data_IF_801009343477
#
_entry.id   IF_801009343477
#
_cell.length_a   1.000
_cell.length_b   1.000
_cell.length_c   1.000
_cell.angle_alpha   90.00
_cell.angle_beta   90.00
_cell.angle_gamma   90.00
#
_symmetry.space_group_name_H-M   'P 1'
#
loop_
_entity.id
_entity.type
_entity.pdbx_description
1 polymer ?
#
# COMPACT_ATOMS: atom_id res chain seq x y z
N UNK A 1 -12.89 27.23 -0.08
CA UNK A 1 -11.23 26.68 -0.07
C UNK A 1 -11.84 25.02 0.14
N UNK A 2 -11.51 23.88 -0.99
CA UNK A 2 -11.67 22.50 -0.92
C UNK A 2 -11.17 22.26 -0.07
N UNK A 3 -10.96 21.56 0.90
CA UNK A 3 -10.19 20.49 1.69
C UNK A 3 -9.04 19.62 0.57
N UNK A 4 -7.83 19.68 1.08
CA UNK A 4 -7.13 19.11 0.43
C UNK A 4 -6.52 17.60 1.43
N UNK A 5 -7.66 16.61 1.37
CA UNK A 5 -7.38 15.48 2.22
C UNK A 5 -6.11 14.66 2.27
N UNK A 6 -5.10 14.75 0.72
CA UNK A 6 -3.98 14.46 0.60
C UNK A 6 -3.11 14.93 2.04
N UNK A 7 -3.03 16.34 1.71
CA UNK A 7 -2.06 17.07 2.25
C UNK A 7 -3.02 17.04 4.04
N UNK A 8 -3.92 17.17 4.65
CA UNK A 8 -4.06 17.03 5.66
C UNK A 8 -3.69 15.70 6.26
N UNK A 9 -4.24 14.47 5.56
CA UNK A 9 -3.49 13.07 5.88
C UNK A 9 -2.42 13.00 6.24
N UNK A 10 -1.23 13.82 5.49
CA UNK A 10 0.21 13.62 5.37
C UNK A 10 0.58 14.66 6.79
N UNK A 11 -0.05 15.94 7.21
CA UNK A 11 0.23 16.55 8.23
C UNK A 11 -0.24 15.67 9.93
N UNK A 12 -1.25 14.78 9.51
CA UNK A 12 -1.46 14.28 10.48
C UNK A 12 -0.28 12.96 10.58
N UNK A 13 -0.15 12.07 9.75
CA UNK A 13 1.09 11.42 9.83
C UNK A 13 2.30 11.72 10.42
N UNK A 14 2.62 13.10 10.26
CA UNK A 14 4.00 13.17 10.31
C UNK A 14 3.65 13.92 11.73
N UNK A 15 2.46 14.22 12.75
CA UNK A 15 3.21 14.50 13.88
C UNK A 15 2.99 13.26 14.95
N UNK A 16 3.08 11.61 14.29
CA UNK A 16 3.59 10.90 14.57
C UNK A 16 5.31 10.51 14.37
N UNK A 17 6.09 11.35 13.88
CA UNK A 17 7.13 11.24 13.18
C UNK A 17 8.25 10.73 14.53
N UNK A 18 9.14 9.55 14.59
CA UNK A 18 10.10 9.57 15.81
C UNK A 18 11.45 8.78 14.57
N UNK A 19 12.28 9.53 15.20
CA UNK A 19 13.60 9.67 14.50
C UNK A 19 14.35 8.50 14.96
N UNK A 20 14.12 7.53 15.88
CA UNK A 20 14.61 6.85 16.69
C UNK A 20 13.99 5.36 15.96
N UNK A 21 12.85 5.12 15.92
CA UNK A 21 11.79 4.68 15.08
C UNK A 21 12.11 4.10 13.99
N UNK A 22 12.45 5.20 13.15
CA UNK A 22 12.76 5.57 11.70
C UNK A 22 14.00 4.45 11.73
N UNK A 23 14.88 4.67 12.07
CA UNK A 23 16.53 4.24 12.14
C UNK A 23 16.13 2.80 11.70
N UNK A 24 15.26 2.52 13.26
CA UNK A 24 15.24 1.14 13.18
C UNK A 24 14.73 1.01 12.37
N UNK A 25 13.48 1.40 11.93
CA UNK A 25 12.72 0.31 10.57
C UNK A 25 13.50 0.66 8.88
N UNK A 26 14.32 1.25 9.46
CA UNK A 26 15.49 1.51 8.10
C UNK A 26 16.37 0.33 8.01
N UNK A 27 16.85 -0.24 9.41
CA UNK A 27 17.75 -1.00 9.41
C UNK A 27 16.76 -2.77 9.56
N UNK A 28 15.76 -2.89 10.18
CA UNK A 28 14.92 -3.73 9.71
C UNK A 28 14.46 -4.26 8.43
N UNK A 29 14.27 -3.44 7.70
CA UNK A 29 13.61 -3.69 6.08
C UNK A 29 14.78 -3.29 5.06
N UNK A 30 15.86 -3.84 6.21
CA UNK A 30 17.20 -3.87 4.78
C UNK A 30 17.12 -2.64 4.06
N UNK A 31 16.99 -1.13 4.07
CA UNK A 31 16.96 -0.15 3.45
C UNK A 31 18.35 0.47 2.61
N UNK A 32 19.69 -0.58 3.16
CA UNK A 32 20.67 -0.38 2.67
C UNK A 32 21.24 -1.03 1.18
N UNK A 33 22.49 -0.65 0.61
CA UNK A 33 21.97 -1.17 -0.83
C UNK A 33 22.27 -2.63 -0.76
N UNK A 34 21.47 -2.84 -1.93
CA UNK A 34 21.52 -4.21 -1.86
C UNK A 34 20.26 -5.18 -1.32
N UNK A 35 19.90 -4.77 -0.35
CA UNK A 35 18.78 -5.05 0.79
C UNK A 35 17.30 -4.52 -0.31
N UNK A 36 16.15 -5.79 -0.06
CA UNK A 36 15.21 -5.88 -0.40
C UNK A 36 14.53 -4.33 -0.37
N UNK A 37 14.51 -3.26 0.52
CA UNK A 37 13.94 -2.18 0.64
C UNK A 37 14.58 -1.24 0.62
N UNK A 38 15.84 -1.54 -0.69
CA UNK A 38 16.98 -0.23 -0.61
C UNK A 38 15.97 0.79 -1.28
N UNK A 39 16.35 2.17 -0.92
CA UNK A 39 15.39 3.48 -1.41
C UNK A 39 13.99 3.42 -0.57
N UNK A 40 14.05 3.01 0.34
CA UNK A 40 12.62 3.04 1.03
C UNK A 40 13.16 4.51 2.52
N UNK A 41 12.58 5.36 2.53
CA UNK A 41 12.21 6.06 3.64
C UNK A 41 11.31 6.02 4.74
N UNK A 42 11.43 6.07 5.92
CA UNK A 42 10.64 6.02 7.62
C UNK A 42 10.96 7.03 7.82
N UNK A 43 9.54 7.35 8.36
CA UNK A 43 8.74 8.11 9.49
C UNK A 43 9.15 8.06 10.73
N UNK A 44 9.33 6.48 11.35
CA UNK A 44 9.34 5.56 12.32
C UNK A 44 7.27 5.73 12.87
N UNK A 45 6.59 5.88 12.13
CA UNK A 45 5.03 5.37 12.72
C UNK A 45 5.29 4.05 13.39
N UNK A 46 4.27 3.93 14.73
CA UNK A 46 3.75 2.56 14.46
C UNK A 46 1.87 2.59 13.56
N UNK A 47 1.96 1.42 13.68
CA UNK A 47 1.06 0.68 12.35
C UNK A 47 -0.26 1.18 13.10
N UNK A 48 -0.48 0.89 14.64
CA UNK A 48 -1.95 1.77 15.03
C UNK A 48 -2.34 2.61 14.80
N UNK A 49 -0.93 3.78 14.67
CA UNK A 49 -1.39 4.94 14.17
C UNK A 49 -1.66 5.06 13.02
N UNK A 50 -1.12 4.43 11.92
CA UNK A 50 -1.11 4.71 10.30
C UNK A 50 -2.43 3.57 10.20
N UNK A 51 -3.19 2.98 11.19
CA UNK A 51 -4.61 2.58 10.86
C UNK A 51 -5.22 3.34 11.91
N UNK A 52 -4.95 4.61 12.36
CA UNK A 52 -6.11 5.24 12.93
C UNK A 52 -6.46 6.13 11.65
N UNK A 53 -5.38 7.26 11.03
CA UNK A 53 -5.32 7.49 9.78
C UNK A 53 -6.14 7.01 8.92
N UNK A 54 -6.12 6.08 8.97
CA UNK A 54 -6.40 5.58 7.32
C UNK A 54 -8.23 5.28 7.51
N UNK A 55 -8.36 4.84 8.83
CA UNK A 55 -9.79 4.67 9.13
C UNK A 55 -10.59 6.29 9.18
N UNK A 56 -9.85 7.56 9.42
CA UNK A 56 -9.97 8.86 9.46
C UNK A 56 -10.02 9.30 8.23
N UNK A 57 -9.59 8.94 7.34
CA UNK A 57 -9.62 9.52 5.79
C UNK A 57 -10.64 8.69 4.77
N UNK A 58 -10.30 7.55 4.93
CA UNK A 58 -10.70 6.69 3.96
C UNK A 58 -12.21 6.77 2.98
N UNK A 59 -12.81 7.38 3.72
CA UNK A 59 -14.39 8.23 2.83
C UNK A 59 -14.14 9.21 2.00
N UNK A 60 -13.43 10.28 2.90
CA UNK A 60 -13.79 11.44 1.96
C UNK A 60 -12.11 11.53 0.95
N UNK A 61 -11.27 10.98 1.37
CA UNK A 61 -9.97 11.00 0.20
C UNK A 61 -10.51 10.65 -1.04
N UNK A 62 -10.24 11.02 -2.57
CA UNK A 62 -10.30 10.21 -3.58
C UNK A 62 -9.20 9.50 -4.16
N UNK A 63 -9.58 8.74 -5.03
CA UNK A 63 -8.73 7.71 -5.44
C UNK A 63 -7.27 7.97 -6.44
N UNK A 64 -7.53 9.29 -6.49
CA UNK A 64 -6.18 9.45 -7.55
C UNK A 64 -5.46 10.09 -6.62
N UNK A 65 -5.55 10.80 -5.51
CA UNK A 65 -4.83 11.09 -4.31
C UNK A 65 -4.28 10.01 -3.51
N UNK A 66 -4.94 8.95 -3.12
CA UNK A 66 -4.75 7.43 -2.93
C UNK A 66 -3.33 6.91 -3.74
N UNK A 67 -3.88 7.20 -4.97
CA UNK A 67 -2.44 6.45 -6.14
C UNK A 67 -1.63 7.25 -5.60
N UNK A 68 -1.48 8.77 -5.56
CA UNK A 68 -0.02 9.52 -5.37
C UNK A 68 0.26 9.13 -3.68
N UNK A 69 -0.14 8.82 -2.67
CA UNK A 69 0.02 8.57 -1.50
C UNK A 69 1.22 7.08 -1.28
N UNK A 70 0.19 5.96 -2.54
CA UNK A 70 1.12 5.22 -2.71
C UNK A 70 2.66 4.90 -3.48
N UNK A 71 2.42 6.23 -4.14
CA UNK A 71 3.59 6.46 -4.57
C UNK A 71 4.44 7.17 -4.14
N UNK A 72 4.33 7.87 -2.80
CA UNK A 72 5.07 8.50 -2.05
C UNK A 72 6.37 7.66 -1.71
N UNK A 73 7.67 8.20 -1.47
CA UNK A 73 8.84 7.74 -1.01
C UNK A 73 9.03 7.31 0.91
N UNK A 74 8.34 7.73 1.07
CA UNK A 74 7.79 6.91 2.71
C UNK A 74 7.41 5.71 3.22
N UNK A 75 7.39 4.81 3.15
CA UNK A 75 7.01 3.76 3.43
C UNK A 75 5.87 3.84 4.28
N UNK A 76 5.99 4.31 5.35
CA UNK A 76 4.19 4.42 6.55
C UNK A 76 3.11 5.40 5.74
N UNK A 77 3.72 6.41 4.80
CA UNK A 77 2.60 6.70 3.71
C UNK A 77 2.04 5.49 2.53
N UNK A 78 2.66 4.97 2.39
CA UNK A 78 2.46 4.08 1.47
C UNK A 78 1.60 2.48 1.85
N UNK A 79 1.87 2.29 3.16
CA UNK A 79 1.43 1.56 4.02
C UNK A 79 -0.28 2.00 4.82
N UNK A 80 -0.04 2.97 5.16
CA UNK A 80 -1.21 3.82 5.05
C UNK A 80 -2.35 4.22 3.86
N UNK A 81 -1.87 4.35 2.59
CA UNK A 81 -2.39 4.35 1.36
C UNK A 81 -2.95 2.48 1.17
N UNK A 82 -2.52 2.37 1.18
CA UNK A 82 -3.01 0.76 1.30
C UNK A 82 -3.86 0.41 1.85
N UNK A 83 -3.79 0.63 3.13
CA UNK A 83 -4.79 0.29 4.21
C UNK A 83 -5.95 1.45 3.87
N UNK A 84 -6.21 2.08 3.44
CA UNK A 84 -7.44 3.22 2.46
C UNK A 84 -7.88 2.47 1.76
N UNK A 85 -7.22 1.97 0.59
CA UNK A 85 -7.75 0.72 -0.60
C UNK A 85 -8.40 0.13 -0.26
N UNK A 86 -7.75 -1.09 0.66
CA UNK A 86 -8.29 -2.07 1.84
C UNK A 86 -9.72 -1.33 2.16
N UNK A 87 -10.21 -0.24 2.78
CA UNK A 87 -11.29 -0.06 3.64
C UNK A 87 -12.48 0.28 2.09
N UNK A 88 -11.36 0.94 0.87
CA UNK A 88 -12.69 1.99 -0.47
C UNK A 88 -12.79 0.03 -0.94
N UNK A 89 -12.42 -0.93 -1.02
CA UNK A 89 -12.42 -1.76 -1.39
C UNK A 89 -13.37 -3.04 -1.22
N UNK A 90 -13.51 -3.04 0.31
CA UNK A 90 -14.87 -3.56 1.12
C UNK A 90 -16.02 -3.45 1.42
N UNK A 91 -15.90 -1.52 0.94
CA UNK A 91 -17.21 -1.09 0.70
C UNK A 91 -17.84 -0.58 -1.25
N UNK A 92 -17.03 -1.03 -1.80
CA UNK A 92 -17.13 -0.51 -2.94
C UNK A 92 -18.09 -1.79 -3.46
N UNK A 93 -18.61 -1.27 -4.79
CA UNK A 93 -19.04 -2.25 -6.04
C UNK A 93 -18.08 -2.61 -6.87
N UNK A 94 -18.52 -3.45 -7.98
CA UNK A 94 -17.46 -4.30 -8.76
C UNK A 94 -16.96 -3.34 -9.62
N UNK A 95 -17.78 -2.68 -10.31
CA UNK A 95 -16.97 -1.67 -10.99
C UNK A 95 -15.95 -0.44 -10.33
N UNK A 96 -16.24 -0.26 -9.21
CA UNK A 96 -15.28 0.60 -8.45
C UNK A 96 -14.14 -0.40 -7.84
N UNK A 97 -14.50 -1.63 -7.48
CA UNK A 97 -13.40 -2.62 -7.27
C UNK A 97 -12.46 -2.65 -8.45
N UNK A 98 -12.75 -2.81 -9.68
CA UNK A 98 -12.28 -3.34 -10.94
C UNK A 98 -11.35 -1.52 -10.67
N UNK A 99 -11.75 -0.86 -10.61
CA UNK A 99 -10.95 0.64 -10.65
C UNK A 99 -9.65 0.12 -9.60
N UNK A 100 -9.89 0.29 -8.12
CA UNK A 100 -8.89 -0.09 -7.19
C UNK A 100 -8.11 -0.90 -7.55
N UNK A 101 -8.48 -1.87 -8.20
CA UNK A 101 -7.28 -3.07 -8.51
C UNK A 101 -6.64 -2.67 -9.68
N UNK A 102 -7.03 -1.78 -10.60
CA UNK A 102 -6.40 -1.43 -11.71
C UNK A 102 -5.03 -0.34 -11.06
N UNK A 103 -5.86 0.42 -9.98
CA UNK A 103 -4.59 1.19 -9.30
C UNK A 103 -3.82 0.27 -8.63
N UNK A 104 -3.89 -0.45 -7.69
CA UNK A 104 -3.22 -1.23 -7.11
C UNK A 104 -2.10 -1.99 -8.08
N UNK A 105 -2.72 -2.58 -9.18
CA UNK A 105 -1.82 -3.43 -9.92
C UNK A 105 -0.72 -2.64 -10.89
N UNK A 106 -0.91 -1.26 -11.39
CA UNK A 106 -0.22 -0.54 -11.98
C UNK A 106 0.82 0.39 -11.40
N UNK A 107 0.64 0.39 -9.92
CA UNK A 107 1.44 0.75 -9.01
C UNK A 107 2.47 -0.48 -7.78
N UNK A 108 2.10 -1.67 -8.72
CA UNK A 108 3.29 -2.55 -7.97
C UNK A 108 4.47 -2.46 -7.43
N UNK A 109 5.06 -2.14 -8.41
CA UNK A 109 6.84 -1.30 -7.54
C UNK A 109 6.74 -0.88 -6.52
N UNK A 110 5.46 0.09 -6.30
CA UNK A 110 5.28 0.95 -5.35
C UNK A 110 4.94 0.27 -4.05
N UNK A 111 5.18 -1.68 -4.02
CA UNK A 111 4.34 -2.32 -3.31
C UNK A 111 5.34 -3.42 -2.96
N UNK A 112 6.43 -2.46 -2.79
CA UNK A 112 8.07 -3.32 -2.83
C UNK A 112 8.27 -3.80 -1.30
N UNK A 113 7.61 -4.51 -0.52
CA UNK A 113 7.71 -4.97 0.49
C UNK A 113 7.26 -5.86 1.35
N UNK A 114 7.78 -6.68 2.19
CA UNK A 114 6.93 -8.03 2.54
C UNK A 114 5.17 -7.36 3.57
N UNK A 115 5.18 -6.69 4.03
CA UNK A 115 4.26 -5.75 5.13
C UNK A 115 3.34 -5.01 4.34
N UNK A 116 3.91 -4.34 3.09
CA UNK A 116 3.07 -3.78 2.07
C UNK A 116 2.47 -4.97 1.19
N UNK A 117 2.99 -5.94 0.92
CA UNK A 117 2.35 -7.13 0.34
C UNK A 117 1.61 -7.99 0.61
N UNK A 118 1.67 -8.54 1.86
CA UNK A 118 1.10 -9.21 2.68
C UNK A 118 -0.22 -8.41 3.21
N UNK A 119 -0.04 -7.14 4.06
CA UNK A 119 -1.58 -6.59 4.14
C UNK A 119 -2.39 -6.32 3.23
N UNK A 120 -1.96 -6.51 2.13
CA UNK A 120 -2.95 -6.05 0.89
C UNK A 120 -3.26 -6.75 -0.35
N UNK A 121 -1.94 -7.62 -0.83
CA UNK A 121 -2.27 -8.53 -1.59
C UNK A 121 -4.05 -9.56 -1.38
N UNK A 122 -3.97 -10.19 -0.42
CA UNK A 122 -5.11 -11.04 0.00
C UNK A 122 -6.28 -10.49 -0.32
N UNK A 123 -6.72 -9.18 0.24
CA UNK A 123 -7.89 -8.14 -0.05
C UNK A 123 -8.24 -7.85 -1.22
N UNK A 124 -7.24 -7.10 -2.20
CA UNK A 124 -7.59 -6.69 -3.21
C UNK A 124 -7.28 -7.83 -4.39
N UNK A 125 -5.97 -7.83 -5.14
CA UNK A 125 -5.65 -8.92 -5.88
C UNK A 125 -5.90 -9.96 -5.68
N UNK A 126 -6.04 -10.34 -4.42
CA UNK A 126 -6.13 -11.91 -4.14
C UNK A 126 -7.87 -12.25 -4.17
N UNK A 127 -8.71 -11.30 -3.64
CA UNK A 127 -10.08 -11.49 -4.28
C UNK A 127 -10.91 -11.51 -5.41
N UNK A 128 -10.41 -10.37 -6.11
CA UNK A 128 -10.09 -9.88 -7.72
C UNK A 128 -9.85 -11.22 -8.64
N UNK A 129 -8.95 -11.68 -8.81
CA UNK A 129 -8.91 -12.52 -9.13
C UNK A 129 -9.15 -13.95 -8.89
N UNK A 130 -9.62 -14.53 -7.93
CA UNK A 130 -10.53 -15.37 -7.35
C UNK A 130 -11.73 -15.81 -8.33
N UNK A 131 -12.33 -14.40 -8.60
CA UNK A 131 -13.65 -13.72 -9.54
C UNK A 131 -13.54 -13.54 -11.22
N UNK A 132 -12.15 -13.45 -11.25
CA UNK A 132 -11.84 -13.13 -12.86
C UNK A 132 -10.84 -14.12 -13.40
N UNK A 133 -10.43 -13.48 -14.62
CA UNK A 133 -9.52 -13.89 -15.10
C UNK A 133 -8.54 -14.21 -14.73
N UNK A 134 -7.73 -15.47 -14.59
CA UNK A 134 -6.03 -15.50 -14.16
C UNK A 134 -4.84 -15.31 -15.15
N UNK A 135 -4.99 -14.16 -15.79
CA UNK A 135 -4.31 -13.69 -16.87
C UNK A 135 -3.15 -13.40 -16.42
N UNK A 136 -3.90 -12.12 -15.21
CA UNK A 136 -2.66 -11.24 -14.33
C UNK A 136 -2.00 -11.30 -13.44
N UNK A 137 -2.86 -13.02 -12.84
CA UNK A 137 -2.10 -13.44 -11.79
C UNK A 137 -1.25 -14.28 -12.22
N UNK A 138 -0.95 -15.07 -13.05
CA UNK A 138 0.20 -15.77 -13.95
C UNK A 138 1.08 -14.67 -14.19
N UNK A 139 0.78 -13.87 -14.94
CA UNK A 139 1.64 -12.40 -15.12
C UNK A 139 2.52 -12.47 -14.22
N UNK A 140 1.71 -12.20 -12.78
CA UNK A 140 2.87 -11.44 -11.86
C UNK A 140 3.70 -12.69 -11.33
N UNK A 141 2.86 -14.09 -10.92
CA UNK A 141 3.19 -15.06 -10.60
C UNK A 141 4.90 -15.70 -11.26
N UNK A 142 4.97 -15.48 -12.61
CA UNK A 142 5.98 -15.73 -13.41
C UNK A 142 6.98 -14.67 -13.81
N UNK A 143 6.70 -13.79 -12.94
CA UNK A 143 7.51 -12.72 -13.61
C UNK A 143 9.29 -12.51 -13.45
N UNK A 144 9.18 -13.32 -12.27
CA UNK A 144 11.13 -12.89 -11.96
C UNK A 144 11.25 -11.62 -10.78
N UNK A 145 10.00 -11.26 -10.52
CA UNK A 145 10.53 -10.11 -9.95
C UNK A 145 9.52 -10.46 -8.36
N UNK A 146 10.47 -10.45 -7.28
CA UNK A 146 9.98 -10.88 -6.01
C UNK A 146 8.95 -10.76 -5.19
N UNK A 147 8.16 -9.55 -5.62
CA UNK A 147 7.13 -9.08 -4.86
C UNK A 147 6.03 -9.29 -5.50
N UNK A 148 6.22 -8.67 -7.29
CA UNK A 148 5.07 -9.08 -8.11
C UNK A 148 4.52 -11.05 -7.89
N UNK A 149 5.78 -11.78 -8.03
CA UNK A 149 5.57 -13.47 -7.29
C UNK A 149 4.75 -13.43 -5.95
N UNK A 150 5.09 -12.83 -4.87
CA UNK A 150 4.74 -12.69 -3.39
C UNK A 150 3.39 -12.11 -3.44
N UNK A 151 3.03 -11.36 -4.74
CA UNK A 151 1.40 -10.70 -4.52
C UNK A 151 0.79 -11.69 -4.85
N UNK A 152 1.51 -12.68 -5.86
CA UNK A 152 0.25 -13.82 -6.64
C UNK A 152 0.44 -15.00 -5.67
N UNK A 153 1.52 -15.27 -4.96
CA UNK A 153 1.49 -16.25 -3.90
C UNK A 153 0.68 -15.72 -3.03
N UNK A 154 0.38 -14.55 -2.00
CA UNK A 154 -0.41 -14.76 -1.27
C UNK A 154 -1.91 -14.11 -1.55
N UNK A 155 -2.38 -13.99 -2.66
CA UNK A 155 -3.44 -13.98 -3.33
C UNK A 155 -4.10 -15.00 -3.41
N UNK A 156 -3.34 -16.46 -3.02
CA UNK A 156 -4.54 -17.62 -2.77
C UNK A 156 -4.40 -18.12 -1.70
N UNK A 157 -4.36 -17.53 -0.84
CA UNK A 157 -4.77 -17.39 1.09
C UNK A 157 -6.10 -17.42 1.38
#
# INVERSE_FOLDING_TARGET
MKINFKETLLKDLKKYKDGIFAKHHAKYFQTHKGGYGEGDSFWGLKIPQQRITARKYWKDINLKDVEKLLQHKVHEVRLTALMILIEKYKKADDDAKSVIVKIYLKNSECINNWDLVDLSAPYIPGHYWHNNSLKDFWKYAESGNLWKERIAMVSTV
#
